data_IF_515125269052
#
_entry.id   IF_515125269052
#
_cell.length_a   1.000
_cell.length_b   1.000
_cell.length_c   1.000
_cell.angle_alpha   90.00
_cell.angle_beta   90.00
_cell.angle_gamma   90.00
#
_symmetry.space_group_name_H-M   'P 1'
#
loop_
_entity.id
_entity.type
_entity.pdbx_description
1 polymer ?
#
# COMPACT_ATOMS: atom_id res chain seq x y z
N UNK A 1 -0.58 3.32 -8.54
CA UNK A 1 -1.79 3.46 -7.81
C UNK A 1 -2.53 4.39 -7.39
N UNK A 2 -3.27 5.31 -8.00
CA UNK A 2 -4.62 5.88 -7.23
C UNK A 2 -5.60 5.78 -8.03
N UNK A 3 -6.43 5.07 -7.94
CA UNK A 3 -7.71 5.30 -8.42
C UNK A 3 -7.80 7.18 -8.35
N UNK A 4 -8.95 7.45 -9.58
CA UNK A 4 -9.37 8.65 -9.62
C UNK A 4 -9.98 9.26 -8.93
N UNK A 5 -9.57 10.32 -7.71
CA UNK A 5 -10.35 10.57 -7.07
C UNK A 5 -11.71 10.98 -6.88
N UNK A 6 -12.29 10.80 -8.20
CA UNK A 6 -13.62 10.51 -8.57
C UNK A 6 -14.28 9.28 -7.90
N UNK A 7 -13.82 8.32 -8.04
CA UNK A 7 -13.96 6.84 -7.44
C UNK A 7 -13.74 6.76 -6.06
N UNK A 8 -12.74 7.21 -5.57
CA UNK A 8 -12.65 7.32 -3.93
C UNK A 8 -13.14 7.82 -3.19
N UNK A 9 -13.74 8.82 -3.67
CA UNK A 9 -14.46 10.47 -3.11
C UNK A 9 -15.48 9.67 -2.42
N UNK A 10 -16.66 8.89 -3.15
CA UNK A 10 -17.89 8.30 -3.07
C UNK A 10 -17.72 7.12 -1.52
N UNK A 11 -16.58 6.48 -1.50
CA UNK A 11 -16.17 5.22 -0.45
C UNK A 11 -15.43 6.40 0.70
N UNK A 12 -15.14 6.96 0.77
CA UNK A 12 -14.51 8.04 1.78
C UNK A 12 -15.73 8.91 2.48
N UNK A 13 -16.81 8.99 1.76
CA UNK A 13 -17.61 9.63 1.89
C UNK A 13 -18.68 8.83 3.12
N UNK A 14 -18.82 7.78 2.35
CA UNK A 14 -19.34 6.46 3.07
C UNK A 14 -18.46 5.74 4.34
N UNK A 15 -17.69 5.60 4.43
CA UNK A 15 -17.00 5.63 5.66
C UNK A 15 -16.52 6.69 6.56
N UNK A 16 -16.56 7.85 6.29
CA UNK A 16 -16.97 8.99 7.40
C UNK A 16 -18.51 8.55 7.82
N UNK A 17 -19.56 8.63 7.03
CA UNK A 17 -20.90 8.69 7.48
C UNK A 17 -20.82 7.56 8.56
N UNK A 18 -20.16 6.07 7.96
CA UNK A 18 -20.09 5.17 8.89
C UNK A 18 -19.75 5.41 10.60
N UNK A 19 -18.69 5.98 10.46
CA UNK A 19 -17.73 6.45 11.82
C UNK A 19 -18.94 7.50 12.76
N UNK A 20 -19.25 8.24 11.62
CA UNK A 20 -20.60 9.28 12.98
C UNK A 20 -21.59 8.26 13.41
N UNK A 21 -22.01 7.76 12.57
CA UNK A 21 -23.43 7.05 12.56
C UNK A 21 -22.76 6.09 14.11
N UNK A 22 -21.75 5.00 14.39
CA UNK A 22 -21.03 4.37 15.23
C UNK A 22 -21.07 5.16 16.53
N UNK A 23 -20.08 6.26 16.64
CA UNK A 23 -20.35 7.29 17.37
C UNK A 23 -21.50 8.56 18.05
N UNK A 24 -22.65 8.25 17.21
CA UNK A 24 -23.82 8.75 17.27
C UNK A 24 -23.17 10.96 17.52
N UNK A 25 -22.06 10.74 16.41
CA UNK A 25 -21.91 12.19 16.16
C UNK A 25 -22.46 12.85 15.74
N UNK A 26 -22.23 14.34 15.04
CA UNK A 26 -22.71 15.42 14.20
C UNK A 26 -21.93 15.24 13.27
N UNK A 27 -22.61 15.42 12.28
CA UNK A 27 -21.72 15.75 10.85
C UNK A 27 -20.72 16.45 10.68
N UNK A 28 -20.49 17.08 11.47
CA UNK A 28 -19.57 18.16 11.37
C UNK A 28 -18.27 18.25 12.30
N UNK A 29 -17.90 16.68 13.41
CA UNK A 29 -17.27 16.29 13.92
C UNK A 29 -16.30 15.90 12.82
N UNK A 30 -14.65 15.97 13.84
CA UNK A 30 -13.71 15.63 12.79
C UNK A 30 -13.61 14.00 12.79
N UNK A 31 -13.86 13.61 12.00
CA UNK A 31 -12.90 12.25 11.55
C UNK A 31 -12.58 11.87 12.05
N UNK A 32 -11.03 12.12 12.09
CA UNK A 32 -9.54 11.60 12.43
C UNK A 32 -10.06 10.99 13.78
N UNK A 33 -10.25 11.30 14.96
CA UNK A 33 -10.10 11.33 16.56
C UNK A 33 -11.60 10.10 16.07
N UNK A 34 -12.42 9.97 15.66
CA UNK A 34 -13.34 8.93 15.42
C UNK A 34 -12.87 7.21 14.53
N UNK A 35 -11.94 7.62 13.66
CA UNK A 35 -11.22 6.68 12.88
C UNK A 35 -9.68 5.73 14.02
N UNK A 36 -9.38 6.94 14.56
CA UNK A 36 -8.35 6.63 15.72
C UNK A 36 -8.64 5.18 16.85
N UNK A 37 -9.68 5.68 17.24
CA UNK A 37 -10.78 4.78 18.05
C UNK A 37 -11.48 3.61 17.19
N UNK A 38 -11.60 3.37 16.23
CA UNK A 38 -12.39 2.67 15.67
C UNK A 38 -11.33 1.61 14.97
N UNK A 39 -9.82 2.44 15.18
CA UNK A 39 -8.67 1.60 14.24
C UNK A 39 -8.87 1.55 12.76
N UNK A 40 -9.78 2.59 12.33
CA UNK A 40 -10.22 2.58 10.95
C UNK A 40 -8.93 3.25 10.00
N UNK A 41 -8.41 3.16 9.09
CA UNK A 41 -7.63 3.14 8.31
C UNK A 41 -8.57 4.38 7.29
N UNK A 42 -8.40 5.43 6.73
CA UNK A 42 -8.71 6.22 5.18
C UNK A 42 -8.57 5.34 3.85
N UNK A 43 -9.62 5.31 3.67
CA UNK A 43 -10.17 4.74 2.18
C UNK A 43 -8.31 4.76 1.00
N UNK A 44 -7.46 5.66 1.03
CA UNK A 44 -6.35 5.97 0.52
C UNK A 44 -5.73 5.11 1.19
N UNK A 45 -5.33 5.09 2.46
CA UNK A 45 -4.00 4.21 3.21
C UNK A 45 -4.68 2.87 3.17
N UNK A 46 -6.05 3.02 3.04
CA UNK A 46 -5.98 1.26 3.08
C UNK A 46 -5.91 0.66 1.98
N UNK A 47 -5.99 0.94 0.55
CA UNK A 47 -5.84 0.58 -0.27
C UNK A 47 -3.98 0.46 -1.12
N UNK A 48 -3.42 1.17 -0.33
CA UNK A 48 -1.73 0.97 0.27
C UNK A 48 -1.49 -0.24 1.26
N UNK A 49 -2.07 0.01 1.90
CA UNK A 49 -1.73 -1.10 3.65
C UNK A 49 -2.17 -2.10 2.57
N UNK A 50 -2.99 -2.62 1.45
CA UNK A 50 -3.48 -3.60 1.19
C UNK A 50 -2.89 -4.37 0.01
N UNK A 51 -2.56 -3.09 -0.68
CA UNK A 51 -1.32 -3.52 -2.40
C UNK A 51 0.45 -3.54 -1.84
N UNK A 52 0.62 -3.08 -0.29
CA UNK A 52 1.71 -3.18 0.51
C UNK A 52 1.68 -5.18 1.33
N UNK A 53 0.72 -5.41 2.25
CA UNK A 53 0.57 -6.37 2.10
C UNK A 53 0.31 -7.55 1.42
N UNK A 54 0.18 -7.53 0.10
CA UNK A 54 -0.43 -8.39 -1.35
C UNK A 54 1.73 -8.25 -1.06
N UNK A 55 2.03 -7.82 -1.53
CA UNK A 55 3.53 -7.39 -1.87
C UNK A 55 4.70 -8.21 -0.36
N UNK A 56 4.08 -7.88 0.22
CA UNK A 56 4.89 -9.03 1.26
C UNK A 56 4.75 -10.53 1.50
N UNK A 57 3.21 -10.78 1.34
CA UNK A 57 3.55 -12.19 0.80
C UNK A 57 3.71 -13.04 -0.49
N UNK A 58 4.05 -12.11 -1.32
CA UNK A 58 4.67 -13.03 -2.28
C UNK A 58 5.72 -12.61 -2.52
N UNK A 59 6.56 -11.98 -1.41
CA UNK A 59 8.41 -12.08 -0.77
C UNK A 59 8.45 -12.98 -0.21
N UNK A 60 7.64 -13.25 1.03
CA UNK A 60 7.48 -14.62 1.66
C UNK A 60 6.84 -15.61 1.06
N UNK A 61 6.96 -15.83 -0.42
CA UNK A 61 6.63 -17.23 -0.60
C UNK A 61 5.73 -17.69 -0.51
N UNK A 62 4.47 -17.19 0.14
CA UNK A 62 3.14 -17.72 0.25
C UNK A 62 2.34 -17.41 -0.67
N UNK A 63 2.60 -16.57 -1.90
CA UNK A 63 1.98 -15.91 -3.00
C UNK A 63 1.39 -16.98 -4.15
N UNK A 64 0.18 -17.34 -4.84
CA UNK A 64 0.08 -17.96 -6.07
C UNK A 64 1.79 -17.22 -6.77
N UNK A 65 2.12 -18.55 -8.10
CA UNK A 65 2.95 -17.93 -8.82
C UNK A 65 2.72 -17.52 -9.62
N UNK A 66 1.96 -16.55 -10.44
CA UNK A 66 1.15 -15.60 -11.12
C UNK A 66 1.55 -14.25 -10.28
N UNK A 67 1.92 -14.13 -9.36
CA UNK A 67 2.02 -12.78 -8.97
C UNK A 67 3.33 -12.62 -8.63
N UNK A 68 3.92 -13.90 -8.30
CA UNK A 68 5.73 -13.58 -8.16
C UNK A 68 6.64 -13.30 -9.56
N UNK A 69 5.52 -13.39 -10.74
CA UNK A 69 6.23 -12.67 -12.06
C UNK A 69 6.14 -11.77 -12.20
N UNK A 70 5.06 -10.66 -11.69
CA UNK A 70 5.25 -9.41 -11.28
C UNK A 70 5.98 -8.60 -10.38
N UNK A 71 6.32 -8.95 -9.28
CA UNK A 71 7.83 -8.73 -8.73
C UNK A 71 8.84 -8.94 -8.61
N UNK A 72 10.06 -8.51 -9.20
CA UNK A 72 11.68 -8.49 -9.22
C UNK A 72 11.63 -8.71 -8.10
N UNK A 73 12.53 -9.31 -6.76
CA UNK A 73 13.47 -8.41 -5.77
C UNK A 73 14.49 -8.12 -6.76
N UNK A 74 14.90 -7.10 -5.38
CA UNK A 74 16.47 -6.46 -6.26
C UNK A 74 17.38 -7.23 -5.88
N UNK A 75 17.97 -7.67 -6.92
CA UNK A 75 19.46 -8.38 -6.14
C UNK A 75 20.27 -7.78 -6.96
N UNK A 76 21.23 -6.79 -6.31
CA UNK A 76 22.50 -5.86 -7.05
C UNK A 76 23.24 -6.53 -7.24
N UNK A 77 24.00 -6.35 -8.33
CA UNK A 77 25.09 -7.06 -8.91
C UNK A 77 26.12 -7.14 -8.73
N UNK A 78 26.32 -6.41 -7.10
CA UNK A 78 27.28 -6.06 -5.91
C UNK A 78 26.91 -6.26 -4.31
N UNK A 79 28.14 -6.71 -3.98
CA UNK A 79 27.84 -6.63 -2.51
C UNK A 79 27.88 -5.48 -1.73
N UNK A 80 26.45 -4.77 -1.65
CA UNK A 80 26.09 -2.99 -1.17
C UNK A 80 25.29 -3.11 0.25
N UNK A 81 25.60 -2.35 1.00
CA UNK A 81 25.13 -2.58 2.38
C UNK A 81 23.53 -2.78 2.61
N UNK A 82 22.71 -1.87 1.28
CA UNK A 82 21.72 -2.08 1.20
C UNK A 82 20.97 -3.31 0.17
N UNK A 83 21.92 -4.41 0.52
CA UNK A 83 21.72 -5.80 -0.36
C UNK A 83 21.19 -6.78 0.74
N UNK A 84 21.07 -6.59 2.21
CA UNK A 84 20.82 -6.87 2.89
C UNK A 84 19.45 -6.64 3.30
N UNK A 85 18.90 -5.43 2.91
CA UNK A 85 17.50 -4.91 3.26
C UNK A 85 16.64 -5.47 1.82
N UNK A 86 15.53 -5.83 2.25
CA UNK A 86 14.58 -7.27 1.30
C UNK A 86 13.73 -5.55 0.46
N UNK A 87 14.67 -5.25 -0.22
CA UNK A 87 13.78 -4.19 -1.36
C UNK A 87 13.69 -4.54 -2.43
N UNK A 88 12.70 -4.01 -3.00
CA UNK A 88 12.25 -4.68 -4.41
C UNK A 88 12.41 -3.50 -5.56
N UNK A 89 12.79 -4.55 -6.70
CA UNK A 89 13.49 -3.56 -7.61
C UNK A 89 12.45 -3.03 -8.23
N UNK A 90 12.77 -1.52 -7.82
CA UNK A 90 11.81 -0.89 -9.08
C UNK A 90 12.10 -0.69 -10.56
N UNK A 91 11.06 -1.42 -11.42
CA UNK A 91 11.48 -0.81 -12.67
C UNK A 91 11.22 0.26 -13.33
N UNK A 92 12.14 0.62 -14.04
CA UNK A 92 11.71 2.23 -14.41
C UNK A 92 10.54 1.70 -15.57
N UNK A 93 10.13 2.96 -15.66
CA UNK A 93 8.56 3.21 -16.48
C UNK A 93 8.99 3.30 -17.40
N UNK A 94 9.04 2.32 -18.39
CA UNK A 94 9.27 2.33 -19.93
C UNK A 94 7.73 3.01 -20.41
N UNK A 95 6.62 3.07 -20.40
CA UNK A 95 5.72 4.01 -20.66
C UNK A 95 4.71 4.70 -19.76
N UNK A 96 4.11 5.75 -19.87
CA UNK A 96 3.30 6.03 -18.83
C UNK A 96 2.16 5.62 -17.97
N UNK A 97 1.47 4.46 -18.28
CA UNK A 97 0.64 3.65 -17.71
C UNK A 97 1.67 2.61 -17.25
N UNK A 98 2.70 2.27 -17.18
CA UNK A 98 3.60 1.47 -16.75
C UNK A 98 3.50 1.57 -14.94
N UNK A 99 4.02 3.01 -14.54
CA UNK A 99 3.66 3.84 -13.60
C UNK A 99 2.66 3.36 -12.43
N UNK A 100 1.68 2.91 -12.97
CA UNK A 100 0.60 2.14 -11.97
C UNK A 100 0.63 1.09 -11.75
N UNK A 101 1.27 0.49 -12.60
CA UNK A 101 1.36 -0.95 -11.73
C UNK A 101 1.90 -1.57 -10.80
N UNK A 102 1.01 -2.25 -10.55
CA UNK A 102 1.62 -3.45 -8.93
C UNK A 102 3.04 -3.63 -8.99
N UNK A 103 3.65 -4.26 -10.33
CA UNK A 103 5.08 -3.75 -10.13
C UNK A 103 6.33 -2.61 -9.99
N UNK A 104 5.78 -1.48 -10.25
CA UNK A 104 6.25 -0.08 -10.20
C UNK A 104 6.21 0.55 -8.87
N UNK A 105 4.76 0.47 -8.15
CA UNK A 105 4.23 1.39 -7.23
C UNK A 105 4.53 0.47 -6.04
N UNK A 106 5.11 -0.61 -6.00
CA UNK A 106 4.92 -1.21 -4.91
C UNK A 106 6.65 -1.01 -4.33
N UNK A 107 7.40 -1.51 -5.10
CA UNK A 107 8.70 -0.96 -4.97
C UNK A 107 9.03 0.46 -4.44
N UNK A 108 8.05 1.86 -5.40
CA UNK A 108 8.42 2.80 -4.75
C UNK A 108 7.89 3.41 -3.30
N UNK A 109 6.93 2.70 -2.93
CA UNK A 109 6.13 2.40 -1.50
C UNK A 109 7.45 2.03 -0.43
N UNK A 110 7.70 0.70 -1.04
CA UNK A 110 8.28 0.21 -0.15
C UNK A 110 10.12 1.20 0.06
N UNK A 111 10.14 1.84 -1.08
CA UNK A 111 11.99 2.28 -0.13
C UNK A 111 11.21 3.60 0.46
N UNK A 112 9.95 3.65 1.42
CA UNK A 112 9.98 4.85 2.44
C UNK A 112 9.23 4.10 3.47
N UNK A 113 9.54 2.34 3.58
CA UNK A 113 9.38 2.01 5.01
C UNK A 113 10.03 1.06 4.76
N UNK A 114 10.96 0.88 5.72
CA UNK A 114 11.93 -0.16 6.27
C UNK A 114 10.91 -1.42 6.89
N UNK A 115 10.93 -2.78 6.10
CA UNK A 115 10.43 -3.86 6.53
C UNK A 115 11.45 -4.54 7.68
N UNK A 116 10.71 -3.96 8.68
CA UNK A 116 11.38 -5.06 9.34
C UNK A 116 11.30 -6.29 9.84
N UNK A 117 12.66 -6.59 10.23
CA UNK A 117 13.27 -7.93 10.25
C UNK A 117 11.84 -9.26 10.80
N UNK A 118 11.54 -10.13 10.54
CA UNK A 118 11.17 -11.03 11.28
C UNK A 118 12.03 -11.82 11.80
N UNK A 119 12.35 -11.76 13.05
CA UNK A 119 13.12 -12.78 13.84
C UNK A 119 12.28 -14.30 13.19
#
# INVERSE_FOLDING_TARGET
MGLPACTTKPLQIIQNAAAHLIFNQPKRTHVTPLFRSLHWLPVAARIKFKVLSLAHRVVNSTAPAYLKSFIQVYSPSRPLRSASERRLAVPAPHRRHQGKLFSSVIPRWNSAVPLIPAE
#
